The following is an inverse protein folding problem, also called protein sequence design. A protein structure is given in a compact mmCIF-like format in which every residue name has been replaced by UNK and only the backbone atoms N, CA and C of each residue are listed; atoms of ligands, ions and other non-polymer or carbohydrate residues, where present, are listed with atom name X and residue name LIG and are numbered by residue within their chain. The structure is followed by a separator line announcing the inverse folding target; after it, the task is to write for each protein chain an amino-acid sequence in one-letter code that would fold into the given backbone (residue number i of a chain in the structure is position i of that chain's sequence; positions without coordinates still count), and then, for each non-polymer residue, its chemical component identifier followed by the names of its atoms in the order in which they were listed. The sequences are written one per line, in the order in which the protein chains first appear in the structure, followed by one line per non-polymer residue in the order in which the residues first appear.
data_IF_911316385506
#
_entry.id   IF_911316385506
#
_cell.length_a   1.000
_cell.length_b   1.000
_cell.length_c   1.000
_cell.angle_alpha   90.00
_cell.angle_beta   90.00
_cell.angle_gamma   90.00
#
_symmetry.space_group_name_H-M   'P 1'
#
loop_
_entity.id
_entity.type
_entity.pdbx_description
1 polymer ?
#
# COMPACT_ATOMS: atom_id res chain seq x y z
N UNK A 1 6.93 10.19 3.72
CA UNK A 1 6.90 10.19 5.18
C UNK A 1 6.79 10.94 6.07
N UNK A 2 6.42 10.95 7.45
CA UNK A 2 5.39 11.56 7.95
C UNK A 2 6.28 11.28 9.78
N UNK A 3 5.92 12.21 10.49
CA UNK A 3 6.22 11.44 12.56
C UNK A 3 5.53 12.97 12.47
N UNK A 4 4.88 12.45 14.16
CA UNK A 4 4.41 13.12 15.46
C UNK A 4 5.75 13.44 16.51
N UNK A 5 6.39 14.87 16.42
CA UNK A 5 7.16 15.04 17.38
C UNK A 5 6.29 15.50 19.10
N UNK A 6 7.16 14.49 19.95
CA UNK A 6 6.62 15.49 21.07
C UNK A 6 7.17 16.52 21.87
N UNK A 7 6.47 17.18 22.27
CA UNK A 7 6.73 18.18 23.23
C UNK A 7 7.37 18.10 24.92
N UNK A 8 8.07 18.86 25.72
CA UNK A 8 8.20 18.90 26.55
C UNK A 8 7.12 19.26 27.90
N UNK A 9 6.05 19.68 27.38
CA UNK A 9 5.11 20.48 27.72
C UNK A 9 3.88 20.62 26.89
N UNK A 10 2.66 20.59 27.60
CA UNK A 10 1.63 20.14 26.36
C UNK A 10 0.91 18.64 26.23
N UNK A 11 -0.26 18.78 25.01
CA UNK A 11 -1.51 16.96 25.14
C UNK A 11 -1.80 18.03 23.56
N UNK A 12 -1.26 16.73 22.74
CA UNK A 12 -1.85 17.15 21.66
C UNK A 12 -2.66 16.39 21.12
N UNK A 13 -3.74 16.86 20.61
CA UNK A 13 -5.44 16.05 20.26
C UNK A 13 -5.54 15.25 19.22
N UNK A 14 -5.31 14.33 18.42
CA UNK A 14 -5.63 13.34 16.92
C UNK A 14 -6.71 12.49 16.52
N UNK A 15 -7.35 13.38 15.75
CA UNK A 15 -8.69 12.42 15.32
C UNK A 15 -8.14 12.12 14.32
N UNK A 16 -7.76 10.85 13.49
CA UNK A 16 -7.72 10.72 12.18
C UNK A 16 -8.54 8.96 11.75
N UNK A 17 -9.17 9.82 10.49
CA UNK A 17 -10.02 8.97 9.98
C UNK A 17 -9.36 8.51 8.26
N UNK A 18 -9.32 7.52 8.16
CA UNK A 18 -8.52 6.71 6.89
C UNK A 18 -9.89 6.24 6.34
N UNK A 19 -9.91 6.76 5.03
CA UNK A 19 -10.92 5.77 3.93
C UNK A 19 -10.28 5.25 3.08
N UNK A 20 -10.50 3.78 3.19
CA UNK A 20 -9.32 3.05 2.28
C UNK A 20 -10.36 1.57 1.33
N UNK A 21 -10.21 1.08 0.37
CA UNK A 21 -10.58 0.52 0.00
C UNK A 21 -11.17 -0.52 0.38
N UNK A 22 -12.08 -1.34 -0.44
CA UNK A 22 -12.64 -2.38 0.26
C UNK A 22 -11.37 -3.64 0.78
N UNK A 23 -11.85 -4.61 1.19
CA UNK A 23 -10.56 -5.58 1.86
C UNK A 23 -10.37 -7.02 0.28
N UNK A 24 -11.25 -6.54 -0.65
CA UNK A 24 -11.44 -7.43 -2.00
C UNK A 24 -10.82 -6.65 -3.03
N UNK A 25 -10.80 -5.46 -2.55
CA UNK A 25 -10.77 -4.70 -4.24
C UNK A 25 -9.55 -4.39 -4.29
N UNK A 26 -9.61 -4.36 -5.84
CA UNK A 26 -8.10 -5.06 -6.83
C UNK A 26 -7.57 -3.61 -7.44
N UNK A 27 -6.31 -3.20 -6.81
CA UNK A 27 -5.87 -2.15 -6.99
C UNK A 27 -4.72 -2.51 -8.00
N UNK A 28 -4.27 -1.43 -9.25
CA UNK A 28 -3.80 -1.28 -9.90
C UNK A 28 -3.60 0.51 -11.02
N UNK A 29 -2.17 0.47 -11.60
CA UNK A 29 -2.61 1.66 -12.23
C UNK A 29 -3.65 2.31 -13.12
N UNK A 30 -4.40 3.07 -13.10
CA UNK A 30 -5.79 3.63 -13.89
C UNK A 30 -5.08 3.64 -15.59
N UNK A 31 -4.93 2.53 -16.88
CA UNK A 31 -4.70 2.47 -17.75
C UNK A 31 -4.73 4.04 -18.35
N UNK A 32 -5.50 5.05 -18.48
CA UNK A 32 -4.91 6.19 -19.22
C UNK A 32 -4.02 6.88 -18.96
N UNK A 33 -3.20 6.75 -17.57
CA UNK A 33 -2.00 7.26 -16.88
C UNK A 33 -0.73 6.32 -17.16
N UNK A 34 -0.79 5.55 -17.77
CA UNK A 34 0.08 4.49 -17.89
C UNK A 34 0.26 3.74 -19.87
N UNK A 35 -0.66 4.57 -20.24
CA UNK A 35 -0.46 4.05 -21.34
C UNK A 35 0.42 5.25 -22.31
N UNK A 36 0.63 6.18 -21.86
CA UNK A 36 1.69 7.67 -22.17
C UNK A 36 2.61 7.85 -22.22
N UNK A 37 3.20 6.23 -20.97
CA UNK A 37 4.22 6.43 -20.29
C UNK A 37 5.48 5.09 -20.72
N UNK A 38 6.69 5.26 -20.98
CA UNK A 38 7.68 3.85 -20.71
C UNK A 38 7.57 3.13 -19.15
N UNK A 39 6.54 3.45 -18.38
CA UNK A 39 6.28 3.15 -17.30
C UNK A 39 5.55 2.13 -16.90
N UNK A 40 5.16 1.17 -17.87
CA UNK A 40 4.07 0.37 -17.54
C UNK A 40 4.29 -0.94 -16.47
N UNK A 41 5.24 -0.96 -16.02
CA UNK A 41 5.63 -1.94 -14.91
C UNK A 41 6.20 -1.60 -13.59
N UNK A 42 5.95 0.00 -13.68
CA UNK A 42 6.33 0.68 -11.87
C UNK A 42 5.59 0.13 -10.93
N UNK A 43 4.49 -0.05 -11.44
CA UNK A 43 3.57 -0.51 -10.03
C UNK A 43 2.79 -1.94 -10.47
N UNK A 44 2.67 -2.51 -9.20
CA UNK A 44 1.83 -3.72 -8.59
C UNK A 44 0.60 -3.73 -9.52
N UNK A 45 0.10 -4.66 -9.90
CA UNK A 45 -1.43 -5.09 -9.30
C UNK A 45 -2.14 -6.14 -8.55
N UNK A 46 -2.50 -5.86 -7.26
CA UNK A 46 -2.53 -6.57 -5.73
C UNK A 46 -3.98 -6.59 -5.40
N UNK A 47 -4.42 -7.39 -4.70
CA UNK A 47 -5.77 -7.06 -3.84
C UNK A 47 -5.15 -6.68 -2.72
N UNK A 48 -6.20 -5.73 -2.16
CA UNK A 48 -5.83 -4.39 -0.84
C UNK A 48 -5.96 -5.33 0.06
N UNK A 49 -6.13 -6.08 0.93
CA UNK A 49 -6.02 -7.25 2.03
C UNK A 49 -4.67 -7.53 2.04
N UNK A 50 -4.15 -8.56 0.86
CA UNK A 50 -2.69 -8.63 1.23
C UNK A 50 -2.20 -7.90 0.95
N UNK A 51 -2.00 -6.46 0.75
CA UNK A 51 -1.13 -5.40 0.68
C UNK A 51 -1.42 -4.80 2.06
N UNK A 52 -2.10 -5.14 3.05
CA UNK A 52 -2.22 -4.71 4.50
C UNK A 52 -1.99 -5.80 5.46
N UNK A 53 -2.10 -6.92 5.03
CA UNK A 53 -1.11 -7.97 5.59
C UNK A 53 0.58 -7.82 5.82
N UNK A 54 1.11 -7.34 4.41
CA UNK A 54 2.17 -7.19 4.62
C UNK A 54 2.92 -5.74 5.42
N UNK A 55 1.96 -4.96 5.11
CA UNK A 55 2.12 -3.53 5.43
C UNK A 55 2.17 -3.19 7.09
N UNK A 56 0.99 -3.90 7.53
CA UNK A 56 1.16 -4.17 9.39
C UNK A 56 2.81 -4.20 10.04
N UNK A 57 3.84 -5.53 9.22
CA UNK A 57 4.18 -5.97 9.27
C UNK A 57 5.89 -5.04 9.62
N UNK A 58 5.56 -4.63 8.20
CA UNK A 58 6.30 -2.86 7.64
C UNK A 58 6.19 -1.93 7.61
N UNK A 59 5.88 -1.37 8.21
CA UNK A 59 4.76 0.11 8.68
C UNK A 59 5.74 1.16 8.80
N UNK A 60 6.96 0.66 9.58
CA UNK A 60 7.76 1.74 10.00
C UNK A 60 9.62 1.48 9.04
N UNK A 61 9.10 0.58 7.86
CA UNK A 61 10.28 0.16 6.71
C UNK A 61 10.20 0.88 5.85
N UNK A 62 11.46 1.06 4.50
CA UNK A 62 11.14 1.44 3.41
C UNK A 62 9.79 1.15 2.85
N UNK A 63 9.24 2.02 1.95
CA UNK A 63 7.74 2.27 1.14
C UNK A 63 8.10 1.31 -0.41
N UNK A 64 9.19 1.30 -0.88
CA UNK A 64 9.09 0.80 -1.85
C UNK A 64 9.74 -0.72 -1.85
N UNK A 65 9.77 -1.56 -0.80
CA UNK A 65 9.85 -2.67 -0.91
C UNK A 65 8.29 -3.63 -0.55
N UNK A 66 7.45 -2.59 -0.26
CA UNK A 66 6.37 -3.16 -0.29
C UNK A 66 5.75 -3.38 -1.51
N UNK A 67 5.84 -2.61 -2.40
CA UNK A 67 5.41 -2.71 -4.28
C UNK A 67 6.55 -3.51 -4.75
N UNK A 68 7.65 -3.79 -4.81
CA UNK A 68 8.40 -4.92 -5.17
C UNK A 68 7.90 -5.74 -4.61
N UNK A 69 7.17 -6.40 -3.62
CA UNK A 69 6.64 -7.31 -3.08
C UNK A 69 5.52 -8.26 -3.71
N UNK A 70 4.57 -7.03 -4.88
CA UNK A 70 3.87 -7.56 -5.43
C UNK A 70 3.89 -7.63 -6.87
N UNK A 71 5.25 -7.37 -7.36
CA UNK A 71 4.88 -7.42 -8.88
C UNK A 71 5.72 -8.53 -9.55
N UNK A 72 5.97 -9.86 -8.48
CA UNK A 72 5.95 -10.95 -8.81
C UNK A 72 4.85 -11.62 -8.51
N UNK A 73 3.74 -11.25 -8.11
CA UNK A 73 2.19 -12.00 -7.34
C UNK A 73 1.14 -11.92 -8.32
N UNK A 74 1.55 -11.04 -9.66
CA UNK A 74 0.70 -10.60 -10.08
C UNK A 74 0.24 -11.93 -11.22
N UNK A 75 1.10 -12.92 -11.40
CA UNK A 75 0.95 -14.30 -11.87
C UNK A 75 0.08 -15.26 -11.20
N UNK A 76 0.40 -15.26 -10.47
CA UNK A 76 -0.70 -16.60 -8.98
C UNK A 76 -2.14 -15.58 -8.76
N UNK A 77 -2.88 -16.45 -9.21
CA UNK A 77 -4.31 -16.20 -8.35
C UNK A 77 -4.63 -16.17 -7.45
N UNK A 78 -6.01 -15.47 -6.24
CA UNK A 78 -5.86 -15.73 -5.27
C UNK A 78 -5.67 -16.48 -4.25
N UNK A 79 -4.28 -16.33 -3.44
CA UNK A 79 -3.71 -17.35 -2.64
C UNK A 79 -4.67 -17.61 -1.52
N UNK A 80 -5.35 -19.15 -1.54
CA UNK A 80 -6.13 -19.69 -0.81
C UNK A 80 -5.74 -19.41 0.55
N UNK A 81 -6.86 -19.00 1.19
CA UNK A 81 -6.05 -18.72 2.83
C UNK A 81 -7.05 -20.34 3.00
N UNK A 82 -6.07 -20.92 4.03
CA UNK A 82 -6.44 -21.86 5.11
C UNK A 82 -7.67 -21.90 5.82
#
# INVERSE_FOLDING_TARGET
MHRVIAQTDGTRMSLASFYNPGSDAVIYPAPPLVEKEDNKDLYPKFVFEDYMKLYVGLKFQAKEPRFEAFKNTSSLGPIATA
#
